data_IF_796917160037
#
_entry.id   IF_796917160037
#
_cell.length_a   1.000
_cell.length_b   1.000
_cell.length_c   1.000
_cell.angle_alpha   90.00
_cell.angle_beta   90.00
_cell.angle_gamma   90.00
#
_symmetry.space_group_name_H-M   'P 1'
#
loop_
_entity.id
_entity.type
_entity.pdbx_description
1 polymer ?
#
# COMPACT_ATOMS: atom_id res chain seq x y z
N UNK A 1 -52.41 -43.87 52.55
CA UNK A 1 -53.19 -45.02 52.62
C UNK A 1 -53.86 -45.27 51.15
N UNK A 2 -54.59 -46.52 50.36
CA UNK A 2 -54.49 -46.84 49.45
C UNK A 2 -52.79 -47.19 48.22
N UNK A 3 -52.84 -48.33 48.54
CA UNK A 3 -53.24 -49.40 47.98
C UNK A 3 -51.99 -49.50 46.07
N UNK A 4 -50.99 -49.75 46.34
CA UNK A 4 -50.38 -51.21 45.72
C UNK A 4 -50.18 -51.61 44.63
N UNK A 5 -49.12 -51.54 43.74
CA UNK A 5 -48.87 -52.54 42.86
C UNK A 5 -49.36 -52.80 41.44
N UNK A 6 -49.14 -53.06 40.20
CA UNK A 6 -47.46 -54.26 40.44
C UNK A 6 -47.12 -53.88 38.73
N UNK A 7 -45.67 -53.96 38.51
CA UNK A 7 -44.69 -54.34 37.49
C UNK A 7 -45.29 -55.12 36.72
N UNK A 8 -44.88 -54.78 35.52
CA UNK A 8 -44.28 -55.92 34.59
C UNK A 8 -43.67 -55.06 33.33
N UNK A 9 -42.17 -55.90 33.41
CA UNK A 9 -41.14 -55.28 32.07
C UNK A 9 -41.66 -55.86 30.81
N UNK A 10 -41.01 -55.45 29.47
CA UNK A 10 -40.72 -55.89 28.50
C UNK A 10 -40.70 -54.90 27.46
N UNK A 11 -39.25 -54.61 26.86
CA UNK A 11 -38.63 -55.13 26.06
C UNK A 11 -39.14 -54.52 24.92
N UNK A 12 -38.56 -53.36 24.33
CA UNK A 12 -37.54 -52.72 23.25
C UNK A 12 -37.69 -52.77 22.04
N UNK A 13 -37.46 -51.20 21.39
CA UNK A 13 -36.78 -51.21 19.84
C UNK A 13 -38.17 -51.56 19.49
N UNK A 14 -38.42 -50.44 18.17
CA UNK A 14 -37.91 -49.69 16.95
C UNK A 14 -39.19 -49.15 16.34
N UNK A 15 -38.89 -48.01 15.77
CA UNK A 15 -38.88 -46.56 14.65
C UNK A 15 -40.47 -46.41 14.35
N UNK A 16 -40.71 -45.17 14.79
CA UNK A 16 -41.22 -43.79 13.21
C UNK A 16 -42.66 -43.85 12.99
N UNK A 17 -42.69 -42.59 12.79
CA UNK A 17 -43.78 -41.70 12.08
C UNK A 17 -45.33 -41.97 12.65
N UNK A 18 -46.03 -40.68 12.20
CA UNK A 18 -46.36 -39.40 12.35
C UNK A 18 -47.57 -38.98 12.47
N UNK A 19 -47.96 -37.68 13.01
CA UNK A 19 -49.39 -36.84 13.18
C UNK A 19 -50.82 -37.25 11.53
N UNK A 20 -51.58 -36.60 12.56
CA UNK A 20 -52.66 -36.16 12.07
C UNK A 20 -53.39 -35.97 10.94
N UNK A 21 -54.72 -36.31 10.94
CA UNK A 21 -55.71 -35.71 11.09
C UNK A 21 -56.28 -34.34 9.47
N UNK A 22 -56.96 -34.97 9.06
CA UNK A 22 -58.52 -33.49 8.31
C UNK A 22 -57.97 -32.83 7.17
N UNK A 23 -59.06 -32.94 6.22
CA UNK A 23 -58.53 -32.29 5.23
C UNK A 23 -59.66 -30.68 5.40
N UNK A 24 -60.15 -29.92 4.58
CA UNK A 24 -60.22 -29.89 2.96
C UNK A 24 -60.11 -28.44 2.68
N UNK A 25 -59.26 -28.04 2.08
CA UNK A 25 -59.83 -27.39 0.68
C UNK A 25 -59.85 -26.42 -0.10
N UNK A 26 -59.16 -25.86 -0.41
CA UNK A 26 -59.45 -24.78 -1.33
C UNK A 26 -58.35 -23.87 -2.16
N UNK A 27 -58.02 -25.00 -3.59
CA UNK A 27 -57.57 -24.19 -4.63
C UNK A 27 -56.46 -23.43 -4.97
N UNK A 28 -55.67 -23.70 -5.03
CA UNK A 28 -54.52 -23.38 -5.44
C UNK A 28 -54.31 -22.83 -7.10
N UNK A 29 -53.87 -21.42 -7.22
CA UNK A 29 -53.36 -21.21 -9.05
C UNK A 29 -52.11 -21.68 -8.94
N UNK A 30 -51.51 -22.07 -9.73
CA UNK A 30 -49.94 -23.20 -10.20
C UNK A 30 -49.75 -21.70 -11.13
N UNK A 31 -48.78 -21.07 -9.67
CA UNK A 31 -47.29 -20.06 -10.42
C UNK A 31 -46.80 -21.48 -10.75
N UNK A 32 -45.95 -21.24 -11.57
CA UNK A 32 -44.53 -21.53 -12.21
C UNK A 32 -43.75 -21.17 -11.35
N UNK A 33 -42.85 -21.82 -10.72
CA UNK A 33 -41.57 -21.23 -10.03
C UNK A 33 -40.46 -21.82 -10.63
N UNK A 34 -39.93 -20.61 -11.27
CA UNK A 34 -38.62 -20.27 -11.72
C UNK A 34 -38.09 -20.87 -10.55
N UNK A 35 -36.37 -22.08 -10.72
CA UNK A 35 -35.34 -22.08 -9.62
C UNK A 35 -35.00 -20.36 -9.48
N UNK A 36 -35.29 -20.30 -8.13
CA UNK A 36 -34.73 -19.05 -7.45
C UNK A 36 -33.25 -19.14 -6.69
N UNK A 37 -32.26 -18.96 -7.68
CA UNK A 37 -30.74 -19.45 -7.60
C UNK A 37 -30.50 -18.92 -5.72
N UNK A 38 -30.85 -20.33 -5.02
CA UNK A 38 -29.90 -20.02 -3.49
C UNK A 38 -28.37 -19.50 -3.51
N UNK A 39 -28.51 -17.93 -3.59
CA UNK A 39 -27.33 -17.50 -2.96
C UNK A 39 -26.97 -18.07 -2.06
N UNK A 40 -25.47 -18.26 -1.30
CA UNK A 40 -24.96 -19.24 0.10
C UNK A 40 -25.66 -18.25 1.06
N UNK A 41 -25.97 -18.97 1.98
CA UNK A 41 -26.38 -18.73 3.34
C UNK A 41 -25.45 -18.54 4.42
N UNK A 42 -23.66 -18.14 3.66
CA UNK A 42 -22.78 -18.25 4.39
C UNK A 42 -22.51 -16.88 5.48
N UNK A 43 -22.18 -16.88 6.04
CA UNK A 43 -21.11 -15.58 7.47
C UNK A 43 -20.91 -15.02 6.63
N UNK A 44 -20.14 -14.04 6.66
CA UNK A 44 -19.43 -13.55 6.10
C UNK A 44 -18.49 -12.67 5.90
N UNK A 45 -18.55 -11.81 7.52
CA UNK A 45 -18.08 -10.94 8.51
C UNK A 45 -18.30 -11.07 9.87
N UNK A 46 -17.72 -11.45 10.50
CA UNK A 46 -17.93 -11.13 11.95
C UNK A 46 -17.46 -9.29 12.46
N UNK A 47 -18.28 -8.99 12.94
CA UNK A 47 -18.45 -7.88 13.80
C UNK A 47 -18.13 -8.17 14.93
N UNK A 48 -17.45 -7.34 15.71
CA UNK A 48 -17.01 -7.24 17.11
C UNK A 48 -17.20 -5.59 18.07
N UNK A 49 -17.51 -5.56 18.60
CA UNK A 49 -17.28 -4.29 19.39
C UNK A 49 -17.05 -4.25 21.17
N UNK A 50 -17.24 -3.88 21.78
CA UNK A 50 -16.69 -4.06 23.43
C UNK A 50 -17.45 -5.16 24.24
N UNK A 51 -18.95 -5.44 23.22
CA UNK A 51 -19.77 -6.25 24.32
C UNK A 51 -20.15 -7.64 22.99
N UNK A 52 -19.39 -7.93 22.49
CA UNK A 52 -19.46 -8.52 21.43
C UNK A 52 -20.56 -7.86 20.12
N UNK A 53 -20.33 -8.84 19.18
CA UNK A 53 -21.12 -8.55 17.88
C UNK A 53 -22.04 -9.77 17.17
N UNK A 54 -22.37 -8.93 15.70
CA UNK A 54 -23.03 -10.02 15.03
C UNK A 54 -22.21 -10.54 13.98
N UNK A 55 -22.20 -11.89 13.60
CA UNK A 55 -21.92 -12.40 12.25
C UNK A 55 -22.89 -11.90 11.34
N UNK A 56 -22.43 -11.13 10.05
CA UNK A 56 -23.40 -10.64 9.01
C UNK A 56 -23.21 -11.41 7.83
N UNK A 57 -24.26 -11.93 7.06
CA UNK A 57 -24.41 -12.35 5.77
C UNK A 57 -23.86 -11.15 4.65
N UNK A 58 -24.06 -11.67 3.87
CA UNK A 58 -23.60 -10.73 2.64
C UNK A 58 -25.02 -9.77 2.06
N UNK A 59 -25.85 -10.44 2.17
CA UNK A 59 -27.57 -9.74 2.21
C UNK A 59 -27.49 -8.56 3.46
N UNK A 60 -27.19 -9.04 4.49
CA UNK A 60 -27.37 -7.85 5.88
C UNK A 60 -26.22 -7.26 5.54
N UNK A 61 -25.10 -7.23 5.06
CA UNK A 61 -23.96 -5.77 4.73
C UNK A 61 -24.52 -5.17 3.62
N UNK A 62 -25.31 -5.96 2.17
CA UNK A 62 -25.85 -4.86 1.80
C UNK A 62 -26.85 -3.86 1.69
N UNK A 63 -27.47 -4.27 2.95
CA UNK A 63 -28.37 -3.44 3.46
C UNK A 63 -28.35 -2.01 4.27
N UNK A 64 -26.78 -2.31 4.41
CA UNK A 64 -26.01 -1.21 5.12
C UNK A 64 -25.79 0.17 4.41
N UNK A 65 -25.86 0.96 4.46
CA UNK A 65 -25.14 2.62 3.88
C UNK A 65 -23.98 1.84 3.21
N UNK A 66 -24.07 2.13 1.98
CA UNK A 66 -23.31 1.85 1.21
C UNK A 66 -22.55 2.73 0.49
N UNK A 67 -20.98 3.14 -0.19
CA UNK A 67 -20.49 4.59 -0.57
C UNK A 67 -19.69 3.61 -1.52
N UNK A 68 -19.41 4.37 -2.87
CA UNK A 68 -18.48 4.06 -3.88
C UNK A 68 -17.74 4.97 -4.00
N UNK A 69 -16.49 4.99 -4.90
CA UNK A 69 -15.29 5.73 -5.33
C UNK A 69 -14.14 5.02 -5.72
N UNK A 70 -12.63 5.44 -5.85
CA UNK A 70 -11.97 5.36 -6.65
C UNK A 70 -10.98 4.78 -5.20
N UNK A 71 -10.37 3.93 -5.66
CA UNK A 71 -9.10 3.17 -5.28
C UNK A 71 -7.82 2.76 -5.21
N UNK A 72 -6.52 3.14 -5.26
CA UNK A 72 -5.47 2.05 -5.62
C UNK A 72 -4.43 2.40 -4.61
N UNK A 73 -3.59 1.95 -4.89
CA UNK A 73 -2.18 1.41 -3.37
C UNK A 73 -1.20 2.32 -4.15
N UNK A 74 0.10 2.15 -3.22
CA UNK A 74 1.39 2.17 -3.85
C UNK A 74 2.00 1.05 -2.50
N UNK A 75 2.43 0.63 -3.41
CA UNK A 75 3.42 -0.86 -2.45
C UNK A 75 4.38 -0.81 -1.59
N UNK A 76 5.03 -1.35 -0.80
CA UNK A 76 6.37 -0.91 -0.33
C UNK A 76 7.76 -0.63 -1.37
N UNK A 77 7.12 -1.25 -2.62
CA UNK A 77 8.40 -1.55 -3.54
C UNK A 77 8.47 0.08 -4.21
N UNK A 78 6.93 0.95 -3.95
CA UNK A 78 6.72 1.83 -4.40
C UNK A 78 6.14 1.74 -6.34
N UNK A 79 5.69 0.70 -6.20
CA UNK A 79 5.00 -0.06 -7.42
C UNK A 79 3.72 0.61 -7.32
N UNK A 80 3.35 1.46 -8.11
CA UNK A 80 1.61 2.14 -7.93
C UNK A 80 0.27 1.25 -8.82
N UNK A 81 -0.69 0.64 -8.29
CA UNK A 81 -1.81 0.17 -8.97
C UNK A 81 -2.91 1.64 -8.84
N UNK A 82 -3.23 1.31 -9.40
CA UNK A 82 -3.90 3.02 -10.72
C UNK A 82 -5.22 2.71 -9.54
N UNK A 83 -6.11 4.11 -9.43
CA UNK A 83 -7.08 3.99 -9.37
C UNK A 83 -8.26 3.55 -9.95
N UNK A 84 -8.95 2.34 -8.70
CA UNK A 84 -10.06 1.36 -9.68
C UNK A 84 -11.31 1.81 -8.79
N UNK A 85 -12.69 1.57 -9.57
CA UNK A 85 -14.24 1.85 -8.82
C UNK A 85 -14.33 0.48 -7.58
N UNK A 86 -14.35 0.79 -6.65
CA UNK A 86 -15.35 0.07 -5.46
C UNK A 86 -16.67 0.53 -4.59
N UNK A 87 -16.95 -0.45 -4.41
CA UNK A 87 -18.43 -0.53 -3.44
C UNK A 87 -18.12 -1.36 -2.50
N UNK A 88 -18.83 -0.42 -1.32
CA UNK A 88 -18.86 -0.89 -0.19
C UNK A 88 -19.59 -0.35 1.04
N UNK A 89 -19.24 -0.83 2.39
CA UNK A 89 -19.62 -0.23 3.20
C UNK A 89 -18.55 0.50 4.63
N UNK A 90 -18.57 2.10 4.65
CA UNK A 90 -17.52 2.49 5.08
C UNK A 90 -17.26 2.20 6.63
N UNK A 91 -15.65 2.17 7.29
CA UNK A 91 -15.63 1.70 8.54
C UNK A 91 -16.72 2.37 9.69
N UNK A 92 -16.52 4.25 9.14
CA UNK A 92 -17.61 4.51 10.37
C UNK A 92 -18.77 4.22 10.28
N UNK A 93 -19.53 3.70 9.16
CA UNK A 93 -21.00 2.91 9.00
C UNK A 93 -20.80 1.73 9.88
N UNK A 94 -19.52 0.88 9.99
CA UNK A 94 -19.79 -0.50 10.32
C UNK A 94 -19.84 0.01 11.71
N UNK A 95 -19.05 0.86 12.38
CA UNK A 95 -18.93 1.38 14.20
C UNK A 95 -20.29 1.96 14.51
N UNK A 96 -20.76 2.87 13.14
CA UNK A 96 -22.08 3.26 14.28
C UNK A 96 -23.02 2.21 13.93
N UNK A 97 -23.46 0.94 13.05
CA UNK A 97 -23.87 0.14 13.11
C UNK A 97 -24.24 -0.69 14.39
N UNK A 98 -22.49 -0.89 14.75
CA UNK A 98 -22.56 -1.44 16.68
C UNK A 98 -22.78 -0.23 17.54
N UNK A 99 -23.57 0.75 17.07
CA UNK A 99 -23.72 1.56 18.53
C UNK A 99 -22.87 2.11 19.11
N UNK A 100 -21.12 2.02 18.61
CA UNK A 100 -20.06 2.37 19.30
C UNK A 100 -20.07 4.04 18.94
N UNK A 101 -19.55 4.73 20.07
CA UNK A 101 -18.84 6.08 19.80
C UNK A 101 -17.28 5.98 20.18
N UNK A 102 -17.10 6.01 18.74
CA UNK A 102 -15.61 5.67 18.51
C UNK A 102 -14.95 7.21 19.14
N UNK A 103 -13.56 6.96 19.94
CA UNK A 103 -13.35 8.31 20.44
C UNK A 103 -11.37 7.66 19.93
N UNK A 104 -10.67 8.90 20.54
CA UNK A 104 -9.23 8.81 20.23
C UNK A 104 -8.25 7.67 20.74
N UNK A 105 -9.11 7.46 21.40
CA UNK A 105 -8.26 6.12 22.49
C UNK A 105 -9.01 4.44 21.79
N UNK A 106 -9.89 4.56 21.09
CA UNK A 106 -10.02 3.35 20.49
C UNK A 106 -9.70 3.31 18.72
N UNK A 107 -9.81 2.40 18.10
CA UNK A 107 -9.49 2.57 16.46
C UNK A 107 -10.56 1.07 16.15
N UNK A 108 -9.81 0.34 14.60
CA UNK A 108 -10.99 -0.29 14.19
C UNK A 108 -9.60 -1.15 13.59
N UNK A 109 -9.88 -2.54 14.50
CA UNK A 109 -9.11 -3.57 13.45
C UNK A 109 -9.43 -4.66 12.62
N UNK A 110 -9.11 -4.40 11.79
CA UNK A 110 -9.63 -5.51 10.77
C UNK A 110 -8.46 -6.76 9.95
N UNK A 111 -9.26 -8.01 10.09
CA UNK A 111 -8.20 -9.46 10.10
C UNK A 111 -8.91 -9.60 8.92
N UNK A 112 -7.89 -10.60 8.00
CA UNK A 112 -8.11 -11.14 6.80
C UNK A 112 -8.15 -12.71 7.36
N UNK A 113 -8.27 -13.75 6.48
CA UNK A 113 -8.27 -15.26 6.74
C UNK A 113 -7.57 -15.95 6.65
N UNK A 114 -6.51 -15.18 6.25
CA UNK A 114 -4.71 -15.60 6.80
C UNK A 114 -3.91 -15.28 8.21
N UNK A 115 -4.87 -14.55 8.92
CA UNK A 115 -4.03 -14.15 10.06
C UNK A 115 -3.81 -12.33 9.82
N UNK A 116 -3.70 -11.81 8.49
CA UNK A 116 -3.34 -10.32 8.17
C UNK A 116 -4.23 -9.73 9.67
N UNK A 117 -3.67 -8.92 9.93
CA UNK A 117 -4.76 -7.37 10.59
C UNK A 117 -4.04 -6.42 10.78
N UNK A 118 -4.68 -5.24 10.49
CA UNK A 118 -4.55 -3.64 10.30
C UNK A 118 -5.18 -3.61 11.41
N UNK A 119 -5.16 -2.09 11.97
CA UNK A 119 -5.41 -1.12 12.38
C UNK A 119 -5.84 -0.07 12.08
N UNK A 120 -6.92 0.72 11.83
CA UNK A 120 -7.43 1.85 11.63
C UNK A 120 -7.80 3.02 12.62
N UNK A 121 -6.78 4.13 12.50
CA UNK A 121 -7.32 4.81 13.94
C UNK A 121 -8.31 5.72 13.86
N UNK A 122 -9.06 6.29 15.13
CA UNK A 122 -9.68 7.25 14.88
C UNK A 122 -10.10 8.29 14.05
N UNK A 123 -8.71 9.06 13.85
CA UNK A 123 -8.67 9.44 12.35
C UNK A 123 -9.16 9.29 11.28
N UNK A 124 -8.29 8.14 10.94
CA UNK A 124 -8.51 7.27 9.33
C UNK A 124 -9.74 6.81 9.56
N UNK A 125 -10.64 6.79 10.44
CA UNK A 125 -11.72 6.35 10.09
C UNK A 125 -12.67 7.08 10.38
N UNK A 126 -12.48 8.24 10.95
CA UNK A 126 -13.49 8.95 11.35
C UNK A 126 -13.27 10.55 10.13
N UNK A 127 -12.30 10.88 9.99
CA UNK A 127 -11.54 12.05 9.11
C UNK A 127 -10.82 11.74 7.98
N UNK A 128 -10.80 10.46 8.03
CA UNK A 128 -9.74 10.09 6.82
C UNK A 128 -8.35 10.40 6.27
N UNK A 129 -7.66 10.29 7.28
CA UNK A 129 -6.44 10.77 7.90
C UNK A 129 -5.54 9.94 7.46
N UNK A 130 -5.09 9.63 6.12
CA UNK A 130 -4.06 8.95 5.23
C UNK A 130 -3.47 9.65 4.40
N UNK A 131 -1.69 8.90 4.88
CA UNK A 131 -0.71 9.57 4.07
C UNK A 131 -1.19 9.44 2.05
N UNK A 132 -1.31 10.47 1.40
CA UNK A 132 -1.68 9.97 -0.19
C UNK A 132 -0.62 10.24 -1.34
N UNK A 133 -0.70 9.34 -2.34
CA UNK A 133 0.73 9.56 -3.01
C UNK A 133 -0.53 9.91 -4.35
N UNK A 134 0.56 10.94 -5.14
CA UNK A 134 0.22 10.91 -6.47
C UNK A 134 0.53 9.59 -7.78
N UNK A 135 -1.05 8.93 -8.15
CA UNK A 135 -1.02 7.78 -9.14
C UNK A 135 0.16 7.91 -10.22
N UNK A 136 0.37 8.83 -10.76
CA UNK A 136 1.46 9.01 -11.89
C UNK A 136 2.95 9.20 -11.53
N UNK A 137 3.41 9.43 -10.18
CA UNK A 137 4.48 9.75 -9.87
C UNK A 137 5.18 8.99 -8.14
N UNK A 138 4.15 8.37 -7.73
CA UNK A 138 3.93 7.85 -6.71
C UNK A 138 4.85 8.64 -5.19
N UNK A 139 4.92 10.22 -5.48
CA UNK A 139 5.24 11.04 -4.92
C UNK A 139 4.26 11.43 -3.78
N UNK A 140 4.81 11.71 -2.27
CA UNK A 140 3.51 12.16 -1.56
C UNK A 140 2.49 13.22 -2.03
N UNK A 141 1.45 13.46 -1.48
CA UNK A 141 0.55 14.62 -1.83
C UNK A 141 0.76 15.46 -0.64
N UNK A 142 1.26 16.60 -0.63
CA UNK A 142 1.27 17.64 0.26
C UNK A 142 -0.28 18.31 1.32
N UNK A 143 -1.05 17.73 0.04
CA UNK A 143 -2.85 18.11 -0.07
C UNK A 143 -3.46 16.96 -1.03
N UNK A 144 -4.44 16.32 -0.28
CA UNK A 144 -5.44 15.40 -1.09
C UNK A 144 -6.94 15.20 -0.61
N UNK A 145 -7.15 15.46 -1.38
CA UNK A 145 -9.20 15.10 -1.66
C UNK A 145 -9.65 14.16 -0.59
N UNK A 146 -10.84 14.56 -0.23
CA UNK A 146 -11.14 13.24 1.13
C UNK A 146 -11.10 11.99 1.15
N UNK A 147 -10.54 11.42 2.00
CA UNK A 147 -10.47 9.51 2.02
C UNK A 147 -11.60 8.78 2.89
N UNK A 148 -11.88 7.58 2.52
CA UNK A 148 -12.30 6.94 2.92
C UNK A 148 -12.31 5.25 3.44
N UNK A 149 -12.10 4.98 4.31
CA UNK A 149 -12.08 3.47 4.80
C UNK A 149 -13.28 3.02 4.33
N UNK A 150 -13.05 1.61 3.38
CA UNK A 150 -14.23 1.21 2.83
C UNK A 150 -14.26 -0.46 2.85
N UNK A 151 -14.58 -1.13 3.70
CA UNK A 151 -14.91 -2.56 3.33
C UNK A 151 -15.97 -2.73 2.24
N UNK A 152 -15.22 -3.22 1.51
CA UNK A 152 -15.74 -3.24 -0.29
C UNK A 152 -16.62 -4.40 -0.52
N UNK A 153 -17.32 -4.96 -1.50
CA UNK A 153 -17.59 -6.29 -1.96
C UNK A 153 -18.15 -6.29 -3.23
N UNK A 154 -17.74 -5.25 -3.90
CA UNK A 154 -17.78 -4.88 -5.70
C UNK A 154 -16.60 -4.25 -5.94
N UNK A 155 -16.12 -4.57 -6.91
CA UNK A 155 -15.34 -3.91 -7.86
C UNK A 155 -15.27 -3.38 -9.70
N UNK A 156 -15.45 -2.70 -9.79
CA UNK A 156 -15.87 -1.98 -11.46
C UNK A 156 -17.36 -2.67 -11.68
N UNK A 157 -18.31 -2.68 -10.37
CA UNK A 157 -19.82 -3.19 -10.42
C UNK A 157 -19.94 -4.64 -10.51
N UNK A 158 -19.25 -5.38 -10.65
CA UNK A 158 -18.95 -6.53 -10.51
C UNK A 158 -18.39 -7.26 -8.53
N UNK A 159 -18.87 -8.16 -8.36
CA UNK A 159 -18.83 -8.77 -7.05
C UNK A 159 -16.95 -8.90 -7.05
N UNK A 160 -16.37 -9.03 -6.07
CA UNK A 160 -15.04 -9.23 -5.72
C UNK A 160 -14.58 -10.83 -6.18
N UNK A 161 -13.37 -10.80 -7.36
CA UNK A 161 -13.14 -12.08 -7.39
C UNK A 161 -12.37 -12.76 -6.04
N UNK A 162 -13.60 -13.82 -5.82
CA UNK A 162 -12.84 -14.60 -4.59
C UNK A 162 -11.32 -15.05 -4.28
N UNK A 163 -10.81 -15.16 -4.98
CA UNK A 163 -9.84 -16.18 -5.22
C UNK A 163 -8.55 -14.99 -5.54
N UNK A 164 -8.77 -13.83 -5.84
CA UNK A 164 -7.63 -13.13 -5.92
C UNK A 164 -7.54 -11.56 -4.74
N UNK A 165 -9.00 -11.31 -5.03
CA UNK A 165 -9.40 -10.21 -4.02
C UNK A 165 -9.92 -10.34 -2.38
N UNK A 166 -10.62 -11.62 -2.38
CA UNK A 166 -11.60 -12.21 -1.63
C UNK A 166 -12.49 -11.57 -1.52
N UNK A 167 -13.59 -12.61 -1.10
CA UNK A 167 -14.95 -11.92 -0.43
C UNK A 167 -15.54 -10.72 -0.18
N UNK A 168 -14.29 -9.80 0.78
CA UNK A 168 -14.50 -8.68 1.17
C UNK A 168 -13.12 -8.42 1.36
N UNK A 169 -13.02 -7.36 0.94
CA UNK A 169 -11.66 -6.60 1.31
C UNK A 169 -11.87 -4.58 1.62
N UNK A 170 -10.79 -4.38 2.36
CA UNK A 170 -10.58 -2.79 2.85
C UNK A 170 -10.12 -2.38 1.44
N UNK A 171 -10.14 -1.22 1.42
CA UNK A 171 -10.17 -0.21 0.62
C UNK A 171 -10.04 1.24 0.62
N UNK A 172 -9.16 2.61 0.53
CA UNK A 172 -9.48 3.61 0.75
C UNK A 172 -9.63 4.15 0.09
N UNK A 173 -10.93 4.62 -0.34
CA UNK A 173 -11.67 5.55 -1.62
C UNK A 173 -11.67 7.12 -1.49
N UNK A 174 -11.60 7.31 -2.89
CA UNK A 174 -11.71 8.80 -3.10
C UNK A 174 -12.83 9.03 -3.77
N UNK A 175 -13.04 10.54 -4.07
CA UNK A 175 -14.31 10.89 -4.82
C UNK A 175 -13.46 10.80 -6.38
N UNK A 176 -12.14 10.95 -6.29
CA UNK A 176 -11.53 10.98 -7.56
C UNK A 176 -10.38 10.19 -7.77
N UNK A 177 -10.21 9.72 -8.97
CA UNK A 177 -8.96 8.53 -9.31
C UNK A 177 -7.46 9.05 -9.33
N UNK A 178 -7.36 10.45 -8.51
CA UNK A 178 -6.07 11.26 -8.18
C UNK A 178 -5.16 10.92 -7.33
N UNK A 179 -5.27 9.90 -6.59
CA UNK A 179 -4.53 10.24 -5.24
C UNK A 179 -4.58 8.07 -5.27
N UNK A 180 -3.72 7.28 -4.34
CA UNK A 180 -3.51 5.97 -3.72
C UNK A 180 -2.92 6.52 -2.43
N UNK A 181 -3.04 5.38 -1.73
CA UNK A 181 -2.55 5.22 -0.16
C UNK A 181 -1.59 4.38 -0.32
N UNK A 182 -0.98 4.04 1.07
CA UNK A 182 -0.07 2.62 0.75
C UNK A 182 -0.94 1.15 1.32
N UNK A 183 0.08 0.57 0.57
CA UNK A 183 -0.83 -0.96 0.34
C UNK A 183 -1.29 -1.81 1.40
N UNK A 184 -0.64 -1.19 2.53
CA UNK A 184 -1.13 -2.39 3.83
C UNK A 184 -2.27 -1.65 4.00
N UNK A 185 -2.98 -0.48 3.66
CA UNK A 185 -4.38 -0.29 4.08
C UNK A 185 -5.65 -0.98 3.31
N UNK A 186 -5.02 -1.92 2.31
CA UNK A 186 -5.76 -2.49 1.46
C UNK A 186 -5.51 -4.23 1.50
N UNK A 187 -6.46 -4.29 3.07
CA UNK A 187 -6.62 -5.50 3.44
C UNK A 187 -7.59 -6.22 2.19
N UNK A 188 -7.33 -7.94 1.83
CA UNK A 188 -7.38 -8.60 1.26
C UNK A 188 -8.81 -9.71 1.97
N UNK A 189 -9.31 -10.85 1.26
CA UNK A 189 -10.19 -11.74 2.28
C UNK A 189 -10.39 -11.49 3.54
N UNK A 190 -10.89 -10.16 4.27
CA UNK A 190 -11.55 -9.70 5.30
C UNK A 190 -12.76 -10.50 5.85
N UNK A 191 -12.41 -11.03 6.97
CA UNK A 191 -13.48 -11.66 7.87
C UNK A 191 -14.00 -11.48 9.09
N UNK A 192 -13.26 -10.07 9.55
CA UNK A 192 -13.78 -9.69 10.83
C UNK A 192 -12.72 -8.39 10.96
N UNK A 193 -13.89 -7.30 11.67
CA UNK A 193 -13.39 -6.07 11.62
C UNK A 193 -14.26 -5.98 13.10
N UNK A 194 -13.00 -5.58 14.35
CA UNK A 194 -13.13 -5.48 15.45
C UNK A 194 -13.29 -4.10 16.08
N UNK A 195 -14.22 -3.34 16.81
CA UNK A 195 -13.78 -2.30 17.52
C UNK A 195 -13.03 -2.74 19.05
N UNK A 196 -11.49 -1.67 19.30
CA UNK A 196 -11.19 -2.21 20.10
C UNK A 196 -10.26 -0.61 20.94
N UNK A 197 -10.13 -0.77 22.22
CA UNK A 197 -8.88 0.39 22.44
C UNK A 197 -7.72 -0.14 21.55
N UNK A 198 -7.17 0.97 21.29
CA UNK A 198 -5.91 0.88 20.47
C UNK A 198 -5.00 2.09 20.85
N UNK A 199 -3.71 1.20 21.23
CA UNK A 199 -2.31 2.10 22.63
C UNK A 199 -1.90 3.05 21.55
N UNK A 200 -1.12 3.97 22.20
CA UNK A 200 -0.93 5.61 21.26
C UNK A 200 -0.48 4.85 20.21
N UNK A 201 -0.17 6.24 19.46
CA UNK A 201 0.22 6.14 17.84
C UNK A 201 2.04 6.27 18.06
N UNK A 202 2.62 5.72 17.54
CA UNK A 202 4.39 6.18 17.54
C UNK A 202 4.73 5.29 16.50
N UNK A 203 6.14 6.36 16.85
CA UNK A 203 6.79 5.84 15.22
C UNK A 203 8.35 5.67 15.88
N UNK A 204 9.09 4.13 14.66
CA UNK A 204 10.18 4.23 14.93
C UNK A 204 11.22 4.50 14.19
N UNK A 205 12.02 5.33 14.57
CA UNK A 205 13.56 6.28 13.89
C UNK A 205 14.29 4.76 13.31
N UNK A 206 14.20 4.60 12.31
CA UNK A 206 15.24 3.54 11.61
C UNK A 206 16.35 4.83 10.90
N UNK A 207 17.38 4.02 11.72
CA UNK A 207 18.86 5.12 11.19
C UNK A 207 20.17 4.46 10.87
N UNK A 208 20.52 4.71 9.15
CA UNK A 208 21.65 4.25 9.07
C UNK A 208 22.31 4.73 7.79
N UNK A 209 22.35 3.97 7.03
CA UNK A 209 22.96 4.56 5.43
C UNK A 209 21.97 4.97 4.79
N UNK A 210 20.47 4.73 5.22
CA UNK A 210 19.91 5.88 4.49
C UNK A 210 18.74 6.08 5.97
N UNK A 211 17.72 7.00 6.23
CA UNK A 211 16.93 6.86 7.48
C UNK A 211 15.15 6.80 7.28
N UNK A 212 14.45 6.09 8.02
CA UNK A 212 13.27 5.33 7.62
C UNK A 212 12.44 5.70 8.89
N UNK A 213 11.69 6.48 8.95
CA UNK A 213 10.77 6.59 10.10
C UNK A 213 9.51 5.41 9.61
N UNK A 214 9.38 4.04 10.63
CA UNK A 214 8.62 3.52 10.41
C UNK A 214 7.38 4.01 11.78
N UNK A 215 5.96 3.90 11.55
CA UNK A 215 4.75 4.04 11.97
C UNK A 215 4.12 2.73 12.14
N UNK A 216 3.47 2.75 13.85
CA UNK A 216 2.85 1.92 14.31
C UNK A 216 2.32 0.64 12.94
N UNK A 217 1.41 1.67 12.59
CA UNK A 217 0.71 0.84 11.38
C UNK A 217 1.58 0.47 10.25
N UNK A 218 2.29 0.75 9.78
CA UNK A 218 3.55 0.21 8.81
C UNK A 218 4.11 -0.61 9.16
N UNK A 219 4.71 -0.93 10.80
CA UNK A 219 5.27 -1.67 12.06
C UNK A 219 4.14 -3.05 11.48
N UNK A 220 2.95 -3.17 12.25
CA UNK A 220 2.44 -3.97 12.32
C UNK A 220 2.02 -4.82 11.25
N UNK A 221 1.74 -4.39 9.84
CA UNK A 221 1.53 -4.26 8.42
C UNK A 221 3.22 -5.26 8.46
N UNK A 222 4.54 -5.11 8.41
CA UNK A 222 5.43 -5.66 8.27
C UNK A 222 5.85 -6.91 9.46
N UNK A 223 5.48 -6.47 10.60
CA UNK A 223 5.24 -8.12 11.71
C UNK A 223 4.00 -8.84 11.53
N UNK A 224 3.13 -8.50 10.24
CA UNK A 224 2.00 -9.34 10.38
C UNK A 224 3.20 -11.22 9.85
N UNK A 225 2.22 -12.54 10.29
CA UNK A 225 2.83 -13.61 9.67
C UNK A 225 3.19 -13.85 7.92
N UNK A 226 2.25 -13.13 7.35
CA UNK A 226 2.24 -13.04 5.76
C UNK A 226 3.36 -12.80 5.55
N UNK A 227 3.95 -11.59 6.20
CA UNK A 227 5.17 -10.53 5.68
C UNK A 227 6.19 -11.15 6.80
N UNK A 228 7.04 -10.05 7.41
CA UNK A 228 8.01 -10.78 8.09
C UNK A 228 8.02 -10.82 9.70
N UNK A 229 6.75 -11.10 10.05
CA UNK A 229 6.68 -11.84 11.49
C UNK A 229 6.84 -12.61 11.97
N UNK A 230 7.39 -12.56 13.09
CA UNK A 230 8.52 -13.75 13.54
C UNK A 230 8.08 -14.26 15.01
N UNK A 231 7.64 -15.15 15.56
CA UNK A 231 7.38 -15.84 16.94
C UNK A 231 8.86 -15.98 17.63
N UNK A 232 9.01 -15.71 19.21
CA UNK A 232 9.57 -15.78 19.79
C UNK A 232 9.03 -15.72 21.02
N UNK A 233 9.26 -17.20 21.25
CA UNK A 233 8.73 -18.42 23.11
C UNK A 233 9.80 -18.26 23.85
N UNK A 234 9.82 -17.07 24.93
CA UNK A 234 10.80 -16.98 26.04
C UNK A 234 11.10 -18.57 26.81
N UNK A 235 11.85 -18.21 27.95
CA UNK A 235 12.02 -19.29 29.16
C UNK A 235 10.79 -19.22 29.77
N UNK A 236 10.16 -17.98 29.86
CA UNK A 236 8.56 -18.10 30.70
C UNK A 236 7.22 -18.97 30.68
N UNK A 237 7.29 -19.54 28.86
CA UNK A 237 6.59 -19.94 27.85
C UNK A 237 5.63 -18.62 27.44
N UNK A 238 5.80 -17.55 27.50
CA UNK A 238 5.61 -15.93 26.87
C UNK A 238 6.00 -15.57 25.73
N UNK A 239 5.20 -16.04 24.87
CA UNK A 239 5.03 -15.73 23.45
C UNK A 239 5.16 -14.14 22.88
N UNK A 240 5.81 -14.10 22.04
CA UNK A 240 6.28 -12.70 21.53
C UNK A 240 6.58 -12.20 20.32
N UNK A 241 5.88 -11.44 19.42
CA UNK A 241 5.62 -11.65 18.05
C UNK A 241 6.10 -9.98 17.66
N UNK A 242 6.40 -9.84 16.16
CA UNK A 242 7.41 -8.75 15.78
C UNK A 242 8.33 -9.19 14.78
N UNK A 243 8.83 -7.93 14.32
CA UNK A 243 9.61 -8.32 13.17
C UNK A 243 11.42 -8.69 13.50
N UNK A 244 11.92 -9.43 13.08
CA UNK A 244 13.43 -9.95 13.23
C UNK A 244 14.00 -8.66 13.05
N UNK A 245 15.25 -8.50 13.91
CA UNK A 245 16.37 -7.66 13.47
C UNK A 245 16.74 -7.12 12.69
N UNK A 246 16.96 -8.30 12.10
CA UNK A 246 17.72 -8.12 10.66
C UNK A 246 16.89 -7.40 9.85
N UNK A 247 15.56 -7.80 9.57
CA UNK A 247 15.08 -7.22 8.57
C UNK A 247 14.93 -5.70 8.83
N UNK A 248 14.52 -4.68 10.11
CA UNK A 248 15.02 -3.78 10.07
C UNK A 248 16.04 -3.13 9.50
N UNK A 249 17.52 -3.17 10.11
CA UNK A 249 18.31 -3.16 9.68
C UNK A 249 18.60 -3.17 8.55
N UNK A 250 18.61 -3.99 7.61
CA UNK A 250 18.33 -4.40 6.32
C UNK A 250 17.74 -3.25 5.63
N UNK A 251 16.36 -2.59 6.27
CA UNK A 251 15.50 -1.08 5.61
C UNK A 251 16.44 -0.12 5.24
N UNK A 252 17.55 -0.07 6.65
CA UNK A 252 18.57 1.01 6.41
C UNK A 252 19.74 0.56 6.10
N UNK A 253 20.66 -0.41 6.08
CA UNK A 253 22.49 -0.62 5.93
C UNK A 253 22.82 -0.21 4.77
N UNK A 254 21.68 -0.11 3.83
CA UNK A 254 22.42 0.52 2.33
C UNK A 254 20.82 1.31 1.57
N UNK A 255 21.45 1.22 0.09
CA UNK A 255 20.22 2.21 -0.67
C UNK A 255 18.74 1.29 -0.62
N UNK A 256 19.19 -0.02 -0.69
CA UNK A 256 17.93 -1.04 -1.10
C UNK A 256 17.38 -1.30 0.17
N UNK A 257 15.81 -0.63 0.39
CA UNK A 257 15.21 -0.79 1.52
C UNK A 257 14.43 -2.04 1.75
N UNK A 258 14.18 -2.39 0.36
CA UNK A 258 13.00 -3.28 0.48
C UNK A 258 12.95 -4.21 -0.63
N UNK A 259 14.03 -4.79 -0.97
CA UNK A 259 14.23 -6.20 -2.53
C UNK A 259 14.23 -7.39 -0.92
N UNK A 260 14.28 -8.16 -2.30
CA UNK A 260 14.44 -9.53 -2.10
C UNK A 260 15.99 -9.60 -0.96
N UNK A 261 16.96 -9.24 -1.52
CA UNK A 261 18.19 -8.60 -0.66
C UNK A 261 18.43 -7.45 -0.51
N UNK A 262 17.49 -7.00 -0.17
CA UNK A 262 18.02 -5.63 0.54
C UNK A 262 19.01 -5.61 2.21
N UNK A 263 18.45 -6.86 2.82
CA UNK A 263 19.69 -7.17 3.79
C UNK A 263 21.40 -6.96 3.20
N UNK A 264 22.22 -6.68 3.54
CA UNK A 264 23.47 -6.05 3.05
C UNK A 264 24.37 -7.02 4.16
N UNK A 265 24.46 -8.16 3.52
CA UNK A 265 24.85 -9.51 4.55
C UNK A 265 26.45 -9.49 4.18
N UNK A 266 27.05 -8.46 3.30
CA UNK A 266 28.49 -8.57 2.95
C UNK A 266 28.63 -7.29 3.94
N UNK A 267 28.03 -6.45 4.48
CA UNK A 267 28.56 -5.30 5.23
C UNK A 267 28.18 -5.99 6.52
N UNK A 268 27.05 -6.84 6.83
CA UNK A 268 27.14 -7.39 8.19
C UNK A 268 28.00 -8.25 9.03
N UNK A 269 28.85 -9.19 7.13
CA UNK A 269 30.38 -9.70 7.63
C UNK A 269 31.01 -8.64 8.40
N UNK A 270 31.43 -7.40 7.89
CA UNK A 270 32.22 -6.86 8.55
C UNK A 270 32.13 -6.09 9.93
N UNK A 271 31.16 -6.30 10.79
CA UNK A 271 30.99 -6.36 12.15
C UNK A 271 30.38 -5.10 12.41
N UNK A 272 29.92 -4.04 11.89
CA UNK A 272 29.12 -2.92 12.39
C UNK A 272 28.29 -3.15 13.79
N UNK A 273 28.09 -2.47 14.29
CA UNK A 273 27.19 -1.85 15.51
C UNK A 273 25.56 -1.28 15.07
N UNK A 274 24.63 -2.04 16.19
CA UNK A 274 23.48 -1.72 15.63
C UNK A 274 23.02 -0.64 17.24
N UNK A 275 22.69 0.34 17.29
CA UNK A 275 21.81 0.82 18.38
C UNK A 275 20.52 0.91 19.02
N UNK A 276 20.13 0.13 19.87
CA UNK A 276 18.58 0.01 20.15
C UNK A 276 18.62 1.00 21.33
N UNK A 277 17.65 2.03 21.30
CA UNK A 277 17.42 3.15 21.89
C UNK A 277 16.04 3.26 22.57
N UNK A 278 15.91 3.18 23.98
CA UNK A 278 14.78 3.52 24.46
C UNK A 278 14.04 5.00 25.07
N UNK A 279 13.05 5.01 25.01
CA UNK A 279 12.56 6.25 24.85
C UNK A 279 12.90 6.85 26.31
N UNK A 280 13.55 6.37 27.25
CA UNK A 280 14.46 6.98 28.31
C UNK A 280 16.19 7.36 28.55
N UNK A 281 16.61 7.36 26.65
CA UNK A 281 17.66 7.04 26.43
C UNK A 281 18.73 5.90 26.69
N UNK A 282 18.19 4.82 27.21
CA UNK A 282 18.69 3.50 27.73
C UNK A 282 19.02 3.00 26.22
N UNK A 283 20.38 2.81 26.10
CA UNK A 283 21.01 1.89 24.95
C UNK A 283 21.17 1.04 25.26
N UNK A 284 21.27 0.15 23.89
CA UNK A 284 21.39 -1.37 23.73
C UNK A 284 22.53 -1.92 22.37
N UNK A 285 23.70 -2.26 22.19
CA UNK A 285 24.37 -2.04 21.24
C UNK A 285 24.67 -3.95 20.98
N UNK A 286 24.31 -3.92 20.00
CA UNK A 286 24.32 -5.58 19.69
C UNK A 286 25.57 -5.33 18.03
N UNK A 287 26.22 -6.65 17.59
CA UNK A 287 27.23 -6.58 16.74
C UNK A 287 26.14 -7.53 15.30
N UNK A 288 26.31 -6.64 14.71
CA UNK A 288 25.45 -7.49 12.80
C UNK A 288 25.69 -8.91 13.04
N UNK A 289 27.04 -9.61 13.31
CA UNK A 289 27.13 -10.98 12.99
C UNK A 289 26.22 -11.72 14.14
N UNK A 290 26.24 -10.89 15.03
CA UNK A 290 24.92 -11.68 15.63
C UNK A 290 23.45 -11.75 15.87
N UNK A 291 23.06 -11.09 14.71
CA UNK A 291 21.48 -10.89 14.32
C UNK A 291 21.47 -11.12 13.17
N UNK A 292 22.30 -11.67 12.38
CA UNK A 292 22.60 -11.70 11.12
C UNK A 292 21.73 -12.98 10.68
N UNK A 293 20.99 -12.73 9.68
CA UNK A 293 19.14 -13.65 9.12
C UNK A 293 18.45 -14.63 10.66
N UNK A 294 19.34 -13.58 11.85
CA UNK A 294 18.49 -14.30 12.82
C UNK A 294 16.86 -14.03 13.14
N UNK A 295 15.90 -15.22 13.06
CA UNK A 295 14.62 -15.09 13.00
C UNK A 295 14.11 -15.24 14.16
N UNK A 296 15.36 -15.07 15.26
CA UNK A 296 15.10 -15.31 16.71
C UNK A 296 15.22 -14.27 17.80
N UNK A 297 15.93 -13.48 16.99
CA UNK A 297 16.00 -11.64 17.10
C UNK A 297 15.05 -10.97 17.01
N UNK A 298 14.17 -10.36 17.68
CA UNK A 298 13.19 -9.90 17.49
C UNK A 298 12.87 -8.42 18.12
N UNK A 299 11.85 -7.76 17.38
CA UNK A 299 11.54 -6.42 17.96
C UNK A 299 10.54 -7.01 18.17
N UNK A 300 9.72 -6.66 19.15
CA UNK A 300 8.50 -7.55 19.48
C UNK A 300 7.25 -6.16 19.77
N UNK A 301 6.02 -6.41 19.05
CA UNK A 301 4.80 -5.63 19.67
C UNK A 301 4.11 -6.08 20.04
N UNK A 302 3.95 -6.80 20.24
CA UNK A 302 3.20 -8.22 21.20
C UNK A 302 3.31 -8.81 22.11
N UNK A 303 2.61 -9.29 22.88
CA UNK A 303 3.22 -10.48 23.63
C UNK A 303 1.97 -11.21 24.17
N UNK A 304 1.67 -12.51 24.11
CA UNK A 304 0.65 -13.35 24.33
C UNK A 304 -0.38 -12.88 23.60
N UNK A 305 -0.53 -12.42 22.41
CA UNK A 305 -1.37 -12.04 21.55
C UNK A 305 -2.16 -10.41 21.90
N UNK A 306 -1.61 -10.32 22.91
CA UNK A 306 -1.92 -8.57 23.08
C UNK A 306 -0.88 -7.86 23.30
N UNK A 307 -1.32 -6.20 22.95
CA UNK A 307 -0.32 -5.38 23.02
C UNK A 307 0.96 -5.43 24.48
N UNK A 308 1.99 -4.87 24.22
CA UNK A 308 3.15 -4.70 25.13
C UNK A 308 2.57 -4.20 26.66
N UNK A 309 3.09 -4.59 27.88
CA UNK A 309 2.78 -3.76 29.09
C UNK A 309 2.94 -2.48 28.98
N UNK A 310 2.91 -1.65 29.80
CA UNK A 310 3.58 -0.09 29.77
C UNK A 310 4.71 -0.14 29.89
N UNK A 311 5.38 -0.89 30.64
CA UNK A 311 7.05 -1.33 31.24
C UNK A 311 7.94 -1.28 29.47
N UNK A 312 6.89 -1.83 28.82
CA UNK A 312 7.69 -2.45 27.45
C UNK A 312 7.21 -1.89 26.06
N UNK A 313 5.93 -1.04 26.05
CA UNK A 313 5.67 -0.30 25.36
C UNK A 313 6.56 0.67 24.16
N UNK A 314 6.24 0.94 23.09
CA UNK A 314 6.03 0.36 22.26
C UNK A 314 6.13 -0.83 22.07
N UNK A 315 7.65 -1.21 21.49
CA UNK A 315 8.85 -1.85 21.47
C UNK A 315 9.79 -2.52 22.16
N UNK A 316 10.25 -3.68 22.19
CA UNK A 316 10.91 -4.39 22.83
C UNK A 316 11.67 -5.44 22.39
N UNK A 317 12.84 -5.46 22.46
CA UNK A 317 13.89 -6.60 22.08
C UNK A 317 14.11 -7.61 22.96
N UNK A 318 13.56 -8.92 21.84
CA UNK A 318 13.87 -10.14 22.71
C UNK A 318 14.23 -10.97 21.48
N UNK A 319 15.11 -12.03 22.49
CA UNK A 319 15.49 -13.23 21.62
C UNK A 319 16.17 -14.33 22.36
N UNK A 320 16.63 -15.86 21.28
CA UNK A 320 17.10 -16.43 22.06
C UNK A 320 18.97 -16.05 22.37
N UNK A 321 19.48 -15.51 21.04
CA UNK A 321 20.62 -14.83 21.69
C UNK A 321 20.85 -13.45 21.54
N UNK A 322 19.99 -13.19 22.54
CA UNK A 322 20.07 -11.75 23.09
C UNK A 322 19.80 -11.75 24.53
N UNK A 323 20.95 -11.54 25.55
CA UNK A 323 21.09 -11.58 27.19
C UNK A 323 19.93 -10.49 28.20
N UNK A 324 18.84 -11.03 29.12
CA UNK A 324 18.67 -10.42 29.78
C UNK A 324 18.30 -8.91 30.00
N UNK A 325 19.45 -8.58 30.36
CA UNK A 325 20.07 -7.27 30.39
C UNK A 325 20.22 -6.02 28.72
N UNK A 326 19.87 -7.39 28.13
CA UNK A 326 19.88 -6.35 26.35
C UNK A 326 18.88 -6.62 26.24
N UNK A 327 17.44 -7.09 26.70
CA UNK A 327 16.32 -7.04 26.26
C UNK A 327 15.09 -5.51 26.96
N UNK A 328 15.92 -4.56 26.54
CA UNK A 328 14.98 -3.72 26.52
C UNK A 328 13.65 -3.16 25.77
N UNK A 329 12.53 -2.71 26.56
CA UNK A 329 11.08 -2.16 26.44
C UNK A 329 11.41 -0.33 25.64
N UNK A 330 10.32 -0.15 25.30
CA UNK A 330 10.18 1.07 25.09
C UNK A 330 11.13 1.95 23.41
N UNK A 331 11.19 1.07 22.83
CA UNK A 331 12.40 1.17 21.97
C UNK A 331 11.71 2.25 20.93
N UNK A 332 12.23 3.45 20.76
CA UNK A 332 11.93 4.12 19.70
C UNK A 332 12.71 4.42 18.80
N UNK A 333 14.42 4.51 18.58
CA UNK A 333 15.10 4.69 17.64
C UNK A 333 16.09 3.44 17.37
N UNK A 334 16.49 2.63 16.54
CA UNK A 334 17.08 1.78 16.28
C UNK A 334 18.41 2.35 15.10
N UNK A 335 19.41 2.15 15.74
CA UNK A 335 20.66 2.90 14.87
C UNK A 335 21.73 1.87 14.37
N UNK A 336 21.80 1.61 13.13
CA UNK A 336 22.53 0.77 11.89
C UNK A 336 24.39 2.06 11.92
N UNK A 337 24.87 1.73 12.50
CA UNK A 337 26.20 2.50 12.71
C UNK A 337 27.12 1.95 11.37
N UNK A 338 27.13 2.09 9.91
CA UNK A 338 27.66 2.14 9.02
C UNK A 338 27.30 3.36 8.26
N UNK A 339 28.42 3.88 7.50
CA UNK A 339 28.62 5.00 6.61
C UNK A 339 27.67 5.50 6.14
N UNK A 340 26.94 6.92 6.19
CA UNK A 340 25.83 7.40 5.86
C UNK A 340 26.06 7.21 3.89
N UNK A 341 24.95 6.74 3.40
CA UNK A 341 25.48 6.87 1.96
C UNK A 341 25.47 8.30 1.88
N UNK A 342 26.89 8.20 1.00
CA UNK A 342 26.82 9.66 0.69
C UNK A 342 26.23 9.17 -0.68
N UNK A 343 25.06 9.66 -0.85
CA UNK A 343 24.28 10.67 -1.96
C UNK A 343 25.25 11.69 -1.43
N UNK A 344 26.43 11.50 -2.96
CA UNK A 344 27.19 12.42 -3.31
C UNK A 344 26.14 13.87 -2.56
N UNK A 345 27.08 14.63 -2.16
CA UNK A 345 26.68 15.83 -0.95
C UNK A 345 26.10 16.42 -2.20
N UNK A 346 24.44 16.80 -2.88
CA UNK A 346 24.01 17.11 -3.79
C UNK A 346 23.98 18.91 -2.65
N UNK A 347 25.13 19.17 -2.75
CA UNK A 347 25.34 20.67 -2.21
C UNK A 347 23.99 21.21 -3.47
N UNK A 348 22.81 21.97 -2.44
CA UNK A 348 21.48 22.20 -3.08
C UNK A 348 21.15 22.16 -4.12
N UNK A 349 20.65 21.52 -5.08
CA UNK A 349 21.06 21.33 -6.48
C UNK A 349 19.95 22.60 -7.14
N UNK A 350 20.38 23.57 -7.41
CA UNK A 350 19.52 24.78 -7.21
C UNK A 350 18.23 25.03 -8.13
N UNK A 351 17.55 23.95 -7.95
CA UNK A 351 15.75 23.77 -8.13
C UNK A 351 16.38 23.51 -9.96
N UNK A 352 17.31 23.27 -10.32
CA UNK A 352 17.55 23.20 -12.25
C UNK A 352 18.81 22.58 -12.28
N UNK A 353 18.89 21.53 -12.48
CA UNK A 353 20.39 21.03 -13.47
C UNK A 353 19.17 19.58 -14.61
N UNK A 354 18.19 19.72 -15.31
CA UNK A 354 17.65 19.14 -16.19
C UNK A 354 17.33 20.99 -16.77
N UNK A 355 17.40 21.07 -18.04
CA UNK A 355 16.46 22.44 -18.57
C UNK A 355 16.48 21.54 -20.19
N UNK A 356 15.57 22.08 -20.86
CA UNK A 356 15.47 21.84 -22.45
C UNK A 356 15.47 23.72 -22.75
N UNK A 357 16.35 23.81 -23.77
CA UNK A 357 16.30 25.47 -24.46
C UNK A 357 15.92 25.11 -26.02
N UNK A 358 14.41 26.02 -26.09
CA UNK A 358 13.80 26.15 -27.10
C UNK A 358 14.40 27.41 -27.98
N UNK A 359 14.83 27.28 -28.88
CA UNK A 359 15.67 28.67 -29.08
C UNK A 359 15.48 28.94 -30.76
N UNK A 360 15.81 30.07 -31.39
CA UNK A 360 15.58 30.05 -32.79
C UNK A 360 14.33 30.88 -33.38
N UNK A 361 13.67 30.33 -34.60
CA UNK A 361 12.21 30.88 -35.23
C UNK A 361 10.96 30.67 -34.31
N UNK A 362 11.45 31.82 -33.24
CA UNK A 362 9.80 31.23 -32.34
C UNK A 362 9.35 32.92 -31.78
N UNK A 363 8.15 32.92 -31.14
CA UNK A 363 7.97 34.26 -30.50
C UNK A 363 8.62 34.32 -29.43
N UNK A 364 9.00 33.20 -28.63
CA UNK A 364 9.62 33.46 -27.40
C UNK A 364 10.08 32.05 -26.95
N UNK A 365 12.23 32.35 -27.12
CA UNK A 365 12.72 31.46 -26.49
C UNK A 365 12.42 30.97 -25.16
N UNK A 366 12.19 30.05 -24.43
CA UNK A 366 12.26 28.97 -23.62
C UNK A 366 13.14 27.98 -23.06
N UNK A 367 13.61 28.40 -21.73
CA UNK A 367 14.69 27.49 -20.67
C UNK A 367 13.70 27.29 -19.61
N UNK A 368 13.68 25.76 -20.11
CA UNK A 368 12.39 24.85 -19.27
C UNK A 368 12.95 23.84 -18.69
N UNK A 369 13.10 24.16 -17.59
CA UNK A 369 13.57 23.46 -16.15
C UNK A 369 12.70 22.39 -15.86
N UNK A 370 13.42 21.12 -15.25
CA UNK A 370 12.46 19.76 -15.08
C UNK A 370 11.62 20.07 -14.72
N UNK A 371 11.22 21.08 -13.24
CA UNK A 371 9.85 20.92 -12.53
C UNK A 371 8.70 21.57 -13.76
N UNK A 372 9.13 22.26 -14.84
CA UNK A 372 8.23 23.07 -15.65
C UNK A 372 8.09 21.79 -16.37
N UNK A 373 8.45 20.99 -17.24
CA UNK A 373 8.31 19.56 -17.99
C UNK A 373 7.38 18.91 -17.29
N UNK A 374 7.69 18.54 -15.87
CA UNK A 374 6.86 17.68 -15.50
C UNK A 374 5.38 18.25 -15.16
N UNK A 375 5.71 19.78 -15.20
CA UNK A 375 3.93 20.06 -15.02
C UNK A 375 3.17 20.61 -16.24
N UNK A 376 3.87 19.68 -17.58
CA UNK A 376 2.71 19.62 -18.67
C UNK A 376 2.36 18.40 -18.83
N UNK A 377 0.77 18.38 -19.37
CA UNK A 377 -0.11 16.99 -19.60
C UNK A 377 1.02 16.09 -20.11
N UNK A 378 1.60 15.02 -19.22
CA UNK A 378 2.38 14.04 -19.72
C UNK A 378 1.56 13.02 -20.24
N UNK A 379 2.27 12.49 -21.71
CA UNK A 379 1.23 10.97 -22.00
C UNK A 379 2.11 10.18 -22.11
N UNK A 380 1.62 8.66 -22.31
CA UNK A 380 2.37 7.59 -22.51
C UNK A 380 2.29 7.07 -23.63
N UNK A 381 3.10 6.34 -24.95
CA UNK A 381 3.13 6.20 -26.26
C UNK A 381 4.16 4.90 -26.02
N UNK A 382 3.42 3.77 -27.04
CA UNK A 382 4.61 2.31 -27.40
C UNK A 382 5.35 3.18 -28.55
N UNK A 383 6.34 3.01 -28.74
CA UNK A 383 7.41 3.27 -30.21
C UNK A 383 8.07 2.08 -30.61
N UNK A 384 8.51 1.47 -31.40
CA UNK A 384 9.23 0.67 -32.29
C UNK A 384 10.66 1.42 -32.25
N UNK A 385 11.26 1.01 -31.01
CA UNK A 385 13.10 1.30 -31.07
C UNK A 385 13.84 0.19 -31.55
N UNK A 386 14.75 0.44 -31.61
CA UNK A 386 15.78 -0.43 -32.40
C UNK A 386 15.89 -1.77 -31.88
N UNK A 387 15.64 -1.93 -30.40
CA UNK A 387 15.87 -3.34 -29.61
C UNK A 387 14.49 -4.18 -29.70
N UNK A 388 13.20 -3.30 -30.67
CA UNK A 388 11.77 -3.44 -30.53
C UNK A 388 10.92 -2.75 -29.98
N UNK A 389 9.41 -2.77 -29.53
CA UNK A 389 8.68 -1.85 -29.20
C UNK A 389 8.83 -1.23 -27.52
N UNK A 390 9.02 -0.15 -26.98
CA UNK A 390 9.40 0.21 -26.09
C UNK A 390 8.42 1.22 -25.56
N UNK A 391 8.21 1.44 -23.92
CA UNK A 391 6.43 2.23 -23.59
C UNK A 391 7.64 4.00 -23.57
N UNK A 392 7.27 4.73 -24.35
CA UNK A 392 8.02 5.99 -23.60
C UNK A 392 7.13 7.11 -23.10
N UNK A 393 7.15 7.53 -21.97
CA UNK A 393 6.26 8.49 -20.92
C UNK A 393 7.13 10.29 -21.30
N UNK A 394 6.58 10.75 -21.73
CA UNK A 394 7.25 12.51 -21.61
C UNK A 394 5.49 13.20 -21.97
N UNK A 395 6.23 14.25 -22.56
CA UNK A 395 5.70 15.57 -23.38
C UNK A 395 5.69 15.90 -24.78
N UNK A 396 4.64 15.63 -25.09
CA UNK A 396 4.40 16.12 -26.62
C UNK A 396 5.27 17.24 -27.40
N UNK A 397 5.78 17.58 -28.11
CA UNK A 397 7.01 18.25 -28.51
C UNK A 397 5.43 19.60 -29.26
N UNK A 398 4.87 18.94 -29.59
CA UNK A 398 3.51 20.16 -30.28
C UNK A 398 3.29 20.92 -29.29
N UNK A 399 3.43 20.33 -27.92
CA UNK A 399 2.97 21.23 -26.98
C UNK A 399 4.16 22.59 -26.57
N UNK A 400 5.45 22.06 -26.89
CA UNK A 400 6.57 22.95 -26.20
C UNK A 400 6.52 23.95 -26.94
N UNK A 401 6.18 23.42 -28.56
CA UNK A 401 6.68 24.38 -29.68
C UNK A 401 5.74 25.01 -29.66
N UNK A 402 4.31 24.95 -29.15
CA UNK A 402 3.08 25.81 -29.44
C UNK A 402 3.14 27.34 -28.12
N UNK A 403 4.17 26.61 -26.93
CA UNK A 403 4.16 27.40 -25.81
C UNK A 403 5.31 28.70 -26.19
N UNK A 404 6.28 27.83 -27.27
CA UNK A 404 7.39 29.18 -27.75
C UNK A 404 7.30 30.24 -28.88
N UNK A 405 6.23 29.09 -29.72
CA UNK A 405 5.63 30.09 -30.69
C UNK A 405 5.77 30.06 -32.12
N UNK A 406 5.79 29.07 -32.65
CA UNK A 406 7.03 28.59 -34.18
C UNK A 406 6.64 29.97 -34.76
N UNK A 407 7.64 30.57 -35.35
CA UNK A 407 7.13 31.22 -36.54
C UNK A 407 6.78 30.80 -37.97
N UNK A 408 5.87 31.33 -38.56
CA UNK A 408 5.32 30.36 -39.81
C UNK A 408 6.39 30.12 -40.48
N UNK A 409 7.98 30.90 -41.18
CA UNK A 409 8.71 30.42 -41.83
C UNK A 409 9.65 29.19 -41.20
N UNK A 410 9.60 29.04 -40.40
CA UNK A 410 10.13 27.99 -39.96
C UNK A 410 9.86 26.24 -40.92
N UNK A 411 10.93 25.83 -40.79
CA UNK A 411 10.82 24.56 -41.53
C UNK A 411 11.10 23.27 -41.12
N UNK A 412 12.23 23.43 -40.06
CA UNK A 412 13.22 22.63 -39.74
C UNK A 412 13.20 22.50 -37.96
N UNK A 413 13.84 21.11 -37.22
CA UNK A 413 13.81 21.40 -35.85
C UNK A 413 15.74 20.77 -35.77
N UNK A 414 16.25 21.46 -35.09
CA UNK A 414 17.72 20.80 -34.80
C UNK A 414 17.76 20.23 -32.97
N UNK A 415 17.90 18.50 -32.58
CA UNK A 415 18.08 18.51 -31.40
C UNK A 415 19.40 18.44 -31.53
N UNK A 416 20.01 18.87 -30.22
CA UNK A 416 21.22 19.01 -29.66
C UNK A 416 21.38 18.19 -28.25
N UNK A 417 22.42 17.21 -28.09
CA UNK A 417 22.25 16.32 -27.28
C UNK A 417 23.16 17.27 -26.36
N UNK A 418 23.61 16.43 -25.30
CA UNK A 418 24.37 16.88 -24.22
C UNK A 418 25.91 17.02 -24.49
N UNK A 419 26.26 16.30 -25.03
CA UNK A 419 27.72 15.94 -26.07
C UNK A 419 28.51 16.68 -27.08
N UNK A 420 27.12 17.59 -27.70
CA UNK A 420 27.30 18.37 -28.84
C UNK A 420 26.64 17.14 -30.16
N UNK A 421 26.55 16.30 -30.34
CA UNK A 421 25.69 15.49 -31.40
C UNK A 421 24.27 16.38 -31.86
N UNK A 422 24.22 15.63 -32.68
CA UNK A 422 22.89 16.96 -33.39
C UNK A 422 22.29 16.19 -34.35
N UNK A 423 21.14 16.06 -34.78
CA UNK A 423 20.09 15.90 -35.85
C UNK A 423 19.41 17.29 -35.96
N UNK A 424 18.80 17.12 -37.60
CA UNK A 424 18.31 18.06 -38.21
C UNK A 424 17.06 17.48 -38.84
N UNK A 425 15.51 17.62 -38.20
CA UNK A 425 14.67 17.14 -38.84
C UNK A 425 13.69 17.79 -39.44
N UNK A 426 12.37 17.81 -40.31
CA UNK A 426 11.45 18.23 -41.09
C UNK A 426 10.79 18.64 -40.05
N UNK A 427 10.59 19.76 -39.75
CA UNK A 427 9.63 20.17 -38.79
C UNK A 427 7.60 19.96 -38.66
N UNK A 428 7.15 20.06 -40.03
CA UNK A 428 6.15 19.46 -40.15
C UNK A 428 5.94 18.44 -40.47
N UNK A 429 6.83 17.22 -40.27
CA UNK A 429 7.03 15.48 -39.82
C UNK A 429 6.75 15.75 -38.68
N UNK A 430 7.42 15.87 -38.17
CA UNK A 430 7.45 16.26 -36.32
C UNK A 430 6.04 16.05 -35.77
N UNK A 431 5.05 17.44 -36.82
CA UNK A 431 4.16 17.94 -36.29
C UNK A 431 2.91 17.23 -36.63
N UNK A 432 3.08 16.29 -37.79
CA UNK A 432 2.42 15.40 -38.11
C UNK A 432 1.98 13.92 -37.53
N UNK A 433 3.01 13.67 -36.85
CA UNK A 433 3.00 12.85 -36.13
C UNK A 433 2.86 12.99 -34.49
N UNK A 434 1.34 12.89 -34.00
CA UNK A 434 0.94 13.20 -32.82
C UNK A 434 1.53 12.59 -31.90
N UNK A 435 2.21 11.71 -32.04
CA UNK A 435 2.62 10.94 -31.02
C UNK A 435 4.63 11.43 -30.68
N UNK A 436 5.21 12.16 -31.41
CA UNK A 436 6.56 12.83 -31.28
C UNK A 436 7.00 13.77 -29.92
N UNK A 437 7.59 12.86 -29.66
CA UNK A 437 7.67 13.75 -27.98
C UNK A 437 9.07 14.04 -27.34
N UNK A 438 9.23 14.73 -26.45
CA UNK A 438 10.35 15.09 -25.75
C UNK A 438 10.43 13.81 -24.15
N UNK A 439 10.74 12.72 -23.99
CA UNK A 439 10.42 11.65 -23.35
C UNK A 439 11.48 11.47 -22.32
N UNK A 440 11.14 11.55 -21.02
CA UNK A 440 11.78 11.55 -19.63
C UNK A 440 12.26 10.18 -19.46
N UNK A 441 14.04 10.33 -19.11
CA UNK A 441 14.81 9.25 -18.69
C UNK A 441 14.60 8.73 -17.48
N UNK A 442 14.90 7.24 -16.81
CA UNK A 442 15.39 6.81 -16.10
C UNK A 442 15.84 7.91 -14.89
N UNK A 443 16.36 8.62 -15.17
CA UNK A 443 17.85 9.68 -14.79
C UNK A 443 17.05 10.82 -15.05
N UNK A 444 16.95 11.49 -13.45
CA UNK A 444 16.00 13.18 -13.63
C UNK A 444 16.96 13.95 -14.32
N UNK A 445 15.47 15.00 -15.11
CA UNK A 445 16.95 16.08 -15.52
C UNK A 445 17.23 16.07 -17.35
N UNK A 446 17.16 14.38 -17.48
CA UNK A 446 17.72 13.95 -18.83
C UNK A 446 16.38 13.52 -19.65
N UNK A 447 16.37 13.97 -20.89
CA UNK A 447 15.58 13.58 -22.13
C UNK A 447 16.00 12.68 -23.09
N UNK A 448 14.91 12.10 -24.00
CA UNK A 448 14.96 11.57 -24.89
C UNK A 448 14.06 11.96 -25.97
N UNK A 449 14.52 12.50 -26.99
CA UNK A 449 13.44 13.26 -28.51
C UNK A 449 13.13 11.27 -29.01
N UNK A 450 11.48 11.21 -29.16
CA UNK A 450 11.01 10.26 -29.74
C UNK A 450 10.31 10.84 -31.19
N UNK A 451 10.17 10.25 -32.11
CA UNK A 451 9.64 10.66 -33.06
C UNK A 451 9.12 8.93 -34.02
N UNK A 452 8.01 8.65 -33.11
CA UNK A 452 7.67 7.51 -33.77
C UNK A 452 7.27 7.16 -35.33
N UNK A 453 7.14 8.16 -36.32
CA UNK A 453 7.00 8.01 -37.53
C UNK A 453 8.52 7.95 -38.25
N UNK A 454 9.59 8.64 -37.65
CA UNK A 454 10.43 8.73 -38.42
C UNK A 454 11.38 7.73 -37.92
N UNK A 455 12.75 7.49 -38.67
CA UNK A 455 13.94 6.52 -38.41
C UNK A 455 14.56 6.68 -37.07
N UNK A 456 14.75 5.50 -36.35
CA UNK A 456 15.17 5.89 -35.10
C UNK A 456 16.85 6.39 -34.56
N UNK A 457 17.24 6.58 -35.95
CA UNK A 457 18.60 7.36 -36.12
C UNK A 457 18.35 8.90 -35.65
N UNK A 458 17.26 9.24 -36.18
CA UNK A 458 16.65 11.12 -35.57
C UNK A 458 16.36 10.88 -34.09
N UNK A 459 16.52 9.84 -33.38
CA UNK A 459 15.92 10.06 -31.96
C UNK A 459 17.06 10.12 -31.33
N UNK A 460 16.77 11.12 -30.32
CA UNK A 460 18.31 12.46 -30.09
C UNK A 460 18.24 11.95 -28.03
N UNK A 461 19.18 10.77 -27.63
CA UNK A 461 19.20 10.80 -26.00
C UNK A 461 19.90 11.97 -25.74
N UNK A 462 19.98 12.05 -24.20
CA UNK A 462 20.64 13.29 -23.43
C UNK A 462 20.33 14.50 -24.23
N UNK A 463 19.31 14.76 -24.92
CA UNK A 463 18.42 16.22 -25.39
C UNK A 463 18.86 17.14 -24.71
N UNK A 464 19.32 18.66 -24.72
CA UNK A 464 19.31 19.66 -23.82
C UNK A 464 18.80 20.95 -24.42
N UNK A 465 18.83 20.79 -25.79
CA UNK A 465 18.03 22.13 -26.85
C UNK A 465 17.44 21.29 -28.00
N UNK A 466 16.20 22.40 -28.16
CA UNK A 466 15.78 22.44 -29.74
C UNK A 466 15.62 23.76 -29.99
N UNK A 467 16.58 23.66 -31.47
CA UNK A 467 16.15 25.00 -32.10
C UNK A 467 15.53 24.73 -33.26
N UNK A 468 14.50 25.80 -33.78
CA UNK A 468 13.59 25.76 -34.80
C UNK A 468 14.18 26.71 -36.07
N UNK A 469 14.08 26.26 -37.36
CA UNK A 469 15.20 27.04 -37.83
C UNK A 469 13.86 27.05 -39.38
#
# INVERSE_FOLDING_TARGET
MKHRRILLFTGLILLVFALILSGCDQKSMRADATPTSSEPSGRILTLVGPNGGPILTMAQLKELPSTEGQAGIKSSTGQITIPELFKGVALKDLVAYLNIDLDPSMGVAVTAEDGYSMTYSYDQVMNGEFIAYDPATGNELSTHDQLTALLAYEHNGQPLNPTEEGTLRIVVISSKNNQVVDGHWSVKWVNKVEVAPVGQTWTLDLTGAISSPVTRDSYQSCGAPSCHGSLYTDTNGQNWVGVPLWLLVGEVDDADSHSDVAYNRALADTGYTIDLVSSDGTTVTLDSKAIKEDNQVIVAHLVNDGELPELYYPLRLVGSSVKDDQMIGQITQIGVNVPPITVPTITPVPENSGSITIKGLVDKELALKDAQLRAFPIITTTAEGKDGPEDFQGILLKQILDQAGVQANATKLVFTASDGYTVEVNLQEVLECPKSMLSFMDTPGVYMIVLPDLETSTWVKDVVQIEVK
#
